data_IF_151519826693
#
_entry.id   IF_151519826693
#
_cell.length_a   1.000
_cell.length_b   1.000
_cell.length_c   1.000
_cell.angle_alpha   90.00
_cell.angle_beta   90.00
_cell.angle_gamma   90.00
#
_symmetry.space_group_name_H-M   'P 1'
#
loop_
_entity.id
_entity.type
_entity.pdbx_description
1 polymer ?
#
# COMPACT_ATOMS: atom_id res chain seq x y z
N UNK A 1 -28.30 13.72 -7.41
CA UNK A 1 -27.13 13.44 -6.73
C UNK A 1 -27.45 12.34 -5.68
N UNK A 2 -28.05 12.14 -5.01
CA UNK A 2 -28.60 11.64 -4.06
C UNK A 2 -29.16 10.26 -3.99
N UNK A 3 -29.54 9.79 -5.42
CA UNK A 3 -29.66 8.12 -5.57
C UNK A 3 -28.30 7.94 -6.20
N UNK A 4 -27.53 8.51 -6.89
CA UNK A 4 -26.00 8.15 -7.22
C UNK A 4 -25.28 7.51 -6.04
N UNK A 5 -25.71 8.21 -4.77
CA UNK A 5 -24.97 8.37 -3.77
C UNK A 5 -25.18 7.19 -2.52
N UNK A 6 -26.56 7.01 -2.71
CA UNK A 6 -26.99 5.42 -2.47
C UNK A 6 -26.50 4.43 -2.60
N UNK A 7 -26.76 4.65 -3.99
CA UNK A 7 -26.06 3.23 -5.08
C UNK A 7 -24.70 2.78 -5.00
N UNK A 8 -23.78 3.99 -5.08
CA UNK A 8 -22.23 3.54 -4.64
C UNK A 8 -22.30 2.60 -3.22
N UNK A 9 -22.70 3.66 -2.11
CA UNK A 9 -22.52 3.16 -0.80
C UNK A 9 -22.71 1.53 -0.92
N UNK A 10 -24.01 1.32 -1.21
CA UNK A 10 -24.54 0.22 -1.24
C UNK A 10 -23.65 -0.87 -2.49
N UNK A 11 -23.26 -0.40 -2.98
CA UNK A 11 -21.81 -1.15 -3.71
C UNK A 11 -20.57 -1.19 -3.21
N UNK A 12 -20.57 -0.41 -2.23
CA UNK A 12 -19.07 -0.76 -1.34
C UNK A 12 -19.85 -1.85 -0.01
N UNK A 13 -20.52 -1.65 0.22
CA UNK A 13 -20.98 -2.32 1.69
C UNK A 13 -21.23 -3.77 1.15
N UNK A 14 -21.82 -4.30 -0.25
CA UNK A 14 -21.78 -5.36 -0.54
C UNK A 14 -20.69 -5.88 -1.21
N UNK A 15 -19.52 -5.09 -1.53
CA UNK A 15 -18.11 -5.71 -1.75
C UNK A 15 -17.07 -6.00 -0.74
N UNK A 16 -17.96 -4.87 0.02
CA UNK A 16 -16.85 -5.25 1.65
C UNK A 16 -17.20 -6.67 2.00
N UNK A 17 -18.49 -7.12 1.86
CA UNK A 17 -19.23 -7.85 2.45
C UNK A 17 -18.36 -9.23 1.55
N UNK A 18 -18.27 -9.32 0.60
CA UNK A 18 -18.34 -10.12 -0.20
C UNK A 18 -15.99 -10.28 -0.04
N UNK A 19 -15.41 -9.49 -0.12
CA UNK A 19 -14.55 -9.64 0.42
C UNK A 19 -13.91 -10.23 1.64
N UNK A 20 -14.51 -9.55 3.10
CA UNK A 20 -14.07 -9.74 4.13
C UNK A 20 -14.66 -11.06 4.60
N UNK A 21 -14.18 -12.01 4.78
CA UNK A 21 -14.47 -13.42 5.45
C UNK A 21 -15.42 -13.00 6.97
N UNK A 22 -16.02 -14.44 6.80
CA UNK A 22 -16.88 -14.26 8.16
C UNK A 22 -16.33 -14.09 8.93
N UNK A 23 -17.24 -12.81 9.85
CA UNK A 23 -16.28 -12.78 11.81
C UNK A 23 -15.75 -11.55 11.61
N UNK A 24 -14.87 -10.92 10.17
CA UNK A 24 -14.13 -10.28 10.26
C UNK A 24 -14.52 -8.69 10.07
N UNK A 25 -14.09 -7.77 10.50
CA UNK A 25 -14.43 -6.25 10.53
C UNK A 25 -14.19 -5.28 9.45
N UNK A 26 -13.18 -5.83 9.17
CA UNK A 26 -12.21 -5.08 8.32
C UNK A 26 -11.39 -6.05 7.12
N UNK A 27 -10.65 -5.53 5.68
CA UNK A 27 -10.13 -6.28 4.60
C UNK A 27 -8.95 -6.42 5.19
N UNK A 28 -7.76 -6.66 4.42
CA UNK A 28 -6.23 -6.45 4.55
C UNK A 28 -5.80 -6.37 2.70
N UNK A 29 -4.36 -6.14 2.86
CA UNK A 29 -4.36 -5.51 1.41
C UNK A 29 -4.99 -6.55 0.43
N UNK A 30 -4.19 -7.79 0.43
CA UNK A 30 -4.80 -8.55 -0.72
C UNK A 30 -6.20 -8.52 -1.14
N UNK A 31 -6.74 -7.97 -0.14
CA UNK A 31 -8.50 -7.95 -0.37
C UNK A 31 -8.95 -6.74 -0.90
N UNK A 32 -7.92 -5.62 -0.61
CA UNK A 32 -8.18 -3.98 -0.68
C UNK A 32 -8.67 -3.85 -2.57
N UNK A 33 -6.93 -4.72 -3.10
CA UNK A 33 -7.01 -4.74 -4.13
C UNK A 33 -7.99 -5.43 -5.37
N UNK A 34 -8.86 -6.49 -4.59
CA UNK A 34 -9.49 -7.23 -5.37
C UNK A 34 -10.63 -6.34 -5.18
N UNK A 35 -10.68 -5.06 -4.65
CA UNK A 35 -11.93 -4.19 -4.44
C UNK A 35 -12.07 -4.07 -5.94
N UNK A 36 -13.71 -4.39 -6.79
CA UNK A 36 -14.33 -4.52 -7.75
C UNK A 36 -15.72 -3.44 -7.95
N UNK A 37 -15.33 -2.31 -8.16
CA UNK A 37 -16.53 -0.96 -8.12
C UNK A 37 -16.85 -0.75 -9.95
N UNK A 38 -18.03 -0.39 -10.00
CA UNK A 38 -18.71 -0.23 -11.41
C UNK A 38 -17.57 1.03 -11.83
N UNK A 39 -17.36 0.74 -12.96
CA UNK A 39 -16.39 2.25 -13.65
C UNK A 39 -17.52 3.22 -14.12
N UNK A 40 -18.71 3.44 -13.82
CA UNK A 40 -19.57 4.32 -13.93
C UNK A 40 -19.62 5.17 -12.54
N UNK A 41 -18.95 4.12 -11.32
CA UNK A 41 -19.05 5.08 -10.20
C UNK A 41 -18.54 5.54 -9.44
N UNK A 42 -17.41 4.55 -9.42
CA UNK A 42 -15.95 4.87 -9.01
C UNK A 42 -14.59 4.24 -9.88
N UNK A 43 -13.81 5.32 -9.97
CA UNK A 43 -12.80 5.17 -11.26
C UNK A 43 -10.96 5.48 -10.06
N UNK A 44 -11.02 5.57 -8.67
CA UNK A 44 -10.19 5.88 -8.17
C UNK A 44 -9.53 4.38 -8.18
N UNK A 45 -8.14 4.17 -8.40
CA UNK A 45 -7.40 2.66 -7.82
C UNK A 45 -7.05 2.53 -6.66
N UNK A 46 -7.33 1.95 -6.33
CA UNK A 46 -7.62 1.21 -4.71
C UNK A 46 -5.99 0.24 -5.01
N UNK A 47 -5.09 -0.08 -5.73
CA UNK A 47 -3.77 -0.38 -6.04
C UNK A 47 -2.81 0.29 -6.06
N UNK A 48 -3.23 1.50 -5.82
CA UNK A 48 -2.01 2.99 -6.22
C UNK A 48 -1.70 3.07 -4.51
N UNK A 49 -0.73 3.13 -4.12
CA UNK A 49 0.26 3.42 -2.78
C UNK A 49 -0.21 4.25 -2.26
N UNK A 50 -0.54 5.99 -2.93
CA UNK A 50 -1.05 6.85 -2.16
C UNK A 50 -2.38 6.65 -1.93
N UNK A 51 -2.99 6.03 -2.70
CA UNK A 51 -4.34 5.87 -2.33
C UNK A 51 -4.55 5.00 -1.12
N UNK A 52 -4.20 4.05 -0.97
CA UNK A 52 -3.94 3.32 -0.06
C UNK A 52 -3.45 3.37 1.21
N UNK A 53 -2.52 4.62 1.47
CA UNK A 53 -2.07 5.51 2.67
C UNK A 53 -3.26 6.61 3.16
N UNK A 54 -3.89 6.53 2.28
CA UNK A 54 -5.04 7.89 2.83
C UNK A 54 -6.27 7.19 2.99
N UNK A 55 -6.11 6.03 2.41
CA UNK A 55 -7.77 5.32 2.74
C UNK A 55 -7.66 4.36 4.35
N UNK A 56 -6.42 3.59 4.38
CA UNK A 56 -5.52 3.11 5.97
C UNK A 56 -5.42 4.52 6.88
N UNK A 57 -6.46 5.18 7.46
CA UNK A 57 -5.98 6.66 8.03
C UNK A 57 -5.69 6.64 9.07
N UNK A 58 -5.75 4.98 10.13
CA UNK A 58 -5.11 4.92 11.30
C UNK A 58 -3.47 4.55 11.23
N UNK A 59 -3.15 3.67 10.12
CA UNK A 59 -2.54 3.12 9.43
C UNK A 59 -1.85 2.16 9.94
N UNK A 60 -2.94 1.10 10.54
CA UNK A 60 -2.88 0.12 11.23
C UNK A 60 -2.36 -1.24 10.44
N UNK A 61 -2.86 -1.08 8.77
CA UNK A 61 -2.72 -1.67 7.72
C UNK A 61 -4.60 -2.86 7.79
N UNK A 62 -4.87 -2.65 8.05
CA UNK A 62 -6.35 -2.80 8.23
C UNK A 62 -7.41 -2.04 7.22
N UNK A 63 -8.44 -2.03 6.58
CA UNK A 63 -8.94 -1.27 5.69
C UNK A 63 -10.82 -1.93 6.04
N UNK A 64 -11.06 -0.48 6.78
CA UNK A 64 -12.63 -0.80 7.56
C UNK A 64 -12.96 -0.34 6.44
N UNK A 65 -14.65 -0.34 6.54
CA UNK A 65 -15.62 -0.04 6.00
C UNK A 65 -16.12 1.55 5.97
N UNK A 66 -15.83 1.75 7.17
CA UNK A 66 -15.27 3.33 7.65
C UNK A 66 -14.32 3.87 6.56
N UNK A 67 -13.05 3.76 6.34
CA UNK A 67 -12.44 4.18 5.92
C UNK A 67 -12.74 4.09 4.28
N UNK A 68 -13.23 2.90 3.70
CA UNK A 68 -13.81 3.17 2.67
C UNK A 68 -15.02 4.54 2.32
N UNK A 69 -15.95 4.48 3.17
CA UNK A 69 -16.96 5.54 2.91
C UNK A 69 -16.46 6.75 2.88
N UNK A 70 -15.42 6.97 3.98
CA UNK A 70 -14.04 8.54 3.98
C UNK A 70 -14.01 9.08 2.92
N UNK A 71 -13.33 7.61 2.18
CA UNK A 71 -12.15 8.14 1.38
C UNK A 71 -13.61 8.57 -0.20
N UNK A 72 -14.74 7.56 -0.14
CA UNK A 72 -15.58 7.91 -0.94
C UNK A 72 -16.37 9.80 -0.73
N UNK A 73 -16.25 10.58 0.47
CA UNK A 73 -16.87 11.19 0.80
C UNK A 73 -15.65 12.39 0.61
N UNK A 74 -14.15 12.18 0.67
CA UNK A 74 -13.04 12.80 -0.06
C UNK A 74 -13.43 12.74 -1.40
N UNK A 75 -13.48 12.10 -2.11
CA UNK A 75 -13.30 11.99 -3.92
C UNK A 75 -14.56 12.34 -4.22
N UNK A 76 -15.84 12.73 -3.35
CA UNK A 76 -16.92 13.35 -3.65
C UNK A 76 -16.85 14.66 -3.34
N UNK A 77 -15.72 15.35 -2.59
CA UNK A 77 -15.46 16.41 -1.88
C UNK A 77 -14.36 17.44 -2.80
N UNK A 78 -13.50 16.50 -3.61
CA UNK A 78 -12.83 16.54 -4.93
C UNK A 78 -13.38 16.58 -6.35
N UNK A 79 -14.29 16.16 -6.08
CA UNK A 79 -15.08 15.95 -7.70
C UNK A 79 -15.55 17.47 -8.14
N UNK A 80 -16.18 18.00 -7.41
CA UNK A 80 -16.41 19.17 -7.05
C UNK A 80 -15.37 20.31 -8.01
N UNK A 81 -13.93 20.22 -7.73
CA UNK A 81 -12.74 21.14 -8.15
C UNK A 81 -12.48 20.40 -9.39
N UNK A 82 -11.94 19.23 -9.71
CA UNK A 82 -11.51 18.85 -10.79
C UNK A 82 -12.76 17.97 -11.86
N UNK A 83 -11.93 18.14 -12.64
CA UNK A 83 -12.90 18.67 -14.16
C UNK A 83 -13.02 16.35 -14.35
N UNK A 84 -14.03 15.86 -15.00
CA UNK A 84 -14.45 14.52 -14.74
C UNK A 84 -13.70 13.21 -15.39
N UNK A 85 -12.83 13.82 -17.05
CA UNK A 85 -11.53 13.19 -17.43
C UNK A 85 -10.52 13.14 -16.90
N UNK A 86 -10.14 14.27 -15.73
CA UNK A 86 -8.80 14.40 -15.13
C UNK A 86 -9.09 13.64 -13.73
N UNK A 87 -10.37 13.51 -13.17
CA UNK A 87 -10.49 13.42 -11.73
C UNK A 87 -9.32 12.20 -11.23
N UNK A 88 -9.13 11.09 -11.83
CA UNK A 88 -8.83 9.72 -11.03
C UNK A 88 -7.10 10.13 -11.23
N UNK A 89 -6.62 11.07 -11.88
CA UNK A 89 -5.03 11.26 -12.09
C UNK A 89 -5.19 12.57 -10.85
N UNK A 90 -6.25 13.23 -11.14
CA UNK A 90 -6.29 14.34 -9.77
C UNK A 90 -6.14 13.92 -8.48
N UNK A 91 -7.17 12.93 -8.16
CA UNK A 91 -6.87 12.03 -6.74
C UNK A 91 -6.12 11.49 -6.92
N UNK A 92 -5.35 10.28 -7.53
CA UNK A 92 -4.28 10.36 -7.64
C UNK A 92 -2.73 10.84 -7.10
N UNK A 93 -3.18 12.23 -7.80
CA UNK A 93 -1.24 12.88 -7.70
C UNK A 93 -1.98 13.67 -5.87
N UNK A 94 -3.13 14.20 -5.83
CA UNK A 94 -3.99 14.41 -4.22
C UNK A 94 -3.30 13.19 -3.08
N UNK A 95 -3.42 12.08 -3.42
CA UNK A 95 -3.34 10.78 -2.57
C UNK A 95 -1.43 11.06 -2.14
N UNK A 96 -0.76 10.64 -3.34
CA UNK A 96 0.54 10.90 -3.73
C UNK A 96 1.27 12.55 -3.18
N UNK A 97 0.48 13.32 -3.08
CA UNK A 97 1.12 14.22 -1.93
C UNK A 97 0.59 14.32 -0.34
N UNK A 98 -0.12 13.70 -0.16
CA UNK A 98 -0.36 13.60 1.15
C UNK A 98 0.53 12.38 1.42
N UNK A 99 1.06 11.60 1.05
CA UNK A 99 2.10 10.78 1.63
C UNK A 99 3.12 11.34 1.42
N UNK A 100 3.76 12.33 0.40
CA UNK A 100 5.07 12.87 0.75
C UNK A 100 4.75 13.49 1.73
N UNK A 101 3.90 14.79 1.92
CA UNK A 101 4.23 14.92 3.25
C UNK A 101 4.14 14.18 4.26
N UNK A 102 3.29 13.36 4.45
CA UNK A 102 3.62 12.64 5.84
C UNK A 102 5.24 12.46 5.84
N UNK A 103 5.54 11.92 4.91
CA UNK A 103 7.13 11.25 4.74
C UNK A 103 8.27 12.65 5.28
N UNK A 104 7.80 13.74 4.22
CA UNK A 104 9.02 14.69 4.39
C UNK A 104 8.90 15.54 5.65
N UNK A 105 8.40 15.00 6.98
CA UNK A 105 8.12 15.66 8.05
C UNK A 105 9.41 14.70 8.81
N UNK A 106 10.05 14.99 10.22
CA UNK A 106 11.16 14.41 10.91
C UNK A 106 10.13 12.90 11.64
N UNK A 107 11.28 11.99 10.95
CA UNK A 107 10.75 10.81 11.55
C UNK A 107 9.70 10.43 10.52
N UNK A 108 9.29 11.19 9.31
CA UNK A 108 8.08 10.61 8.96
C UNK A 108 8.82 9.50 7.90
N UNK A 109 9.60 9.31 7.60
CA UNK A 109 10.05 7.85 6.66
C UNK A 109 10.27 6.95 7.57
N UNK A 110 10.22 7.06 9.10
CA UNK A 110 10.49 5.25 10.18
C UNK A 110 8.91 5.35 9.72
N UNK A 111 8.06 6.07 10.00
CA UNK A 111 6.50 6.16 10.36
C UNK A 111 6.40 5.07 9.19
N UNK A 112 6.66 5.94 7.54
CA UNK A 112 6.24 5.11 6.39
C UNK A 112 6.07 3.17 6.31
N UNK A 113 7.71 3.54 6.81
CA UNK A 113 8.21 1.81 6.97
C UNK A 113 7.22 0.82 7.54
N UNK A 114 7.15 1.69 9.08
CA UNK A 114 6.66 0.83 10.19
C UNK A 114 5.38 0.47 9.62
N UNK A 115 4.01 1.37 8.92
CA UNK A 115 3.28 1.81 8.36
C UNK A 115 3.15 0.38 6.89
N UNK A 116 4.34 0.46 5.78
CA UNK A 116 4.43 -0.57 5.34
C UNK A 116 4.32 -2.38 5.86
N UNK A 117 4.97 -2.29 7.05
CA UNK A 117 5.20 -3.30 7.45
C UNK A 117 3.90 -3.71 8.04
N UNK A 118 3.22 -2.62 8.60
CA UNK A 118 1.93 -3.57 9.48
C UNK A 118 1.28 -3.75 8.21
N UNK A 119 1.38 -3.38 7.45
CA UNK A 119 0.23 -3.33 5.93
C UNK A 119 0.07 -5.03 5.48
N UNK A 120 1.68 -5.41 5.25
CA UNK A 120 2.57 -6.51 5.45
C UNK A 120 2.14 -7.77 5.87
N UNK A 121 2.28 -7.13 7.07
CA UNK A 121 1.98 -8.70 8.50
C UNK A 121 0.63 -8.41 8.75
N UNK A 122 0.11 -7.70 8.32
CA UNK A 122 -1.75 -7.84 8.53
C UNK A 122 -2.25 -8.60 7.19
N UNK A 123 -1.62 -8.89 6.29
CA UNK A 123 -2.26 -9.48 4.63
C UNK A 123 -2.12 -10.73 4.96
N UNK A 124 -1.07 -11.47 5.80
CA UNK A 124 -1.08 -13.04 5.42
C UNK A 124 -0.56 -12.91 6.54
N UNK A 125 -0.71 -14.73 7.27
CA UNK A 125 0.44 -15.05 8.49
C UNK A 125 1.58 -15.00 7.97
N UNK A 126 2.48 -14.55 9.29
CA UNK A 126 3.64 -14.60 8.82
C UNK A 126 4.35 -15.23 10.09
N UNK A 127 5.30 -15.92 9.73
CA UNK A 127 6.15 -17.15 10.26
C UNK A 127 7.27 -17.09 10.74
N UNK A 128 7.77 -17.66 12.26
CA UNK A 128 9.12 -17.49 13.16
C UNK A 128 9.77 -18.89 12.43
N UNK A 129 11.22 -18.88 12.61
CA UNK A 129 12.01 -20.37 12.79
C UNK A 129 12.85 -20.25 13.58
N UNK A 130 12.84 -21.32 14.20
CA UNK A 130 13.28 -21.79 15.20
C UNK A 130 14.60 -21.60 14.98
N UNK A 131 15.41 -21.92 13.93
CA UNK A 131 16.77 -21.68 12.98
C UNK A 131 17.27 -20.06 13.33
N UNK A 132 16.44 -19.56 13.33
CA UNK A 132 16.43 -17.98 12.90
C UNK A 132 15.90 -17.10 14.44
N UNK A 133 15.48 -17.28 15.52
CA UNK A 133 15.18 -16.43 17.16
C UNK A 133 15.00 -15.03 16.72
N UNK A 134 13.62 -14.89 16.83
CA UNK A 134 13.61 -13.28 16.97
C UNK A 134 13.35 -12.53 15.61
N UNK A 135 13.30 -13.04 14.46
CA UNK A 135 13.43 -12.68 12.88
C UNK A 135 11.79 -13.22 12.56
N UNK A 136 11.14 -12.75 11.65
CA UNK A 136 9.36 -12.53 11.31
C UNK A 136 9.82 -12.75 10.18
N UNK A 137 8.66 -13.14 9.00
CA UNK A 137 9.32 -13.85 7.71
C UNK A 137 7.54 -13.73 7.39
N UNK A 138 7.63 -13.10 6.32
CA UNK A 138 6.78 -12.67 5.27
C UNK A 138 6.77 -14.02 4.02
N UNK A 139 5.36 -14.14 3.53
CA UNK A 139 4.96 -14.91 2.96
C UNK A 139 5.48 -15.02 1.34
N UNK A 140 5.99 -15.61 0.09
CA UNK A 140 5.70 -14.97 -1.04
C UNK A 140 4.49 -14.28 -1.59
N UNK A 141 3.22 -15.04 -1.11
CA UNK A 141 2.31 -14.04 -1.52
C UNK A 141 1.84 -12.53 -1.39
N UNK A 142 2.45 -12.12 0.24
CA UNK A 142 2.42 -10.90 0.59
C UNK A 142 3.74 -10.33 -0.25
N UNK A 143 4.95 -10.82 -0.39
CA UNK A 143 5.69 -9.97 -1.57
C UNK A 143 5.38 -9.93 -2.60
N UNK A 144 4.24 -10.66 -3.13
CA UNK A 144 3.56 -10.50 -4.69
C UNK A 144 2.86 -9.55 -4.66
N UNK A 145 2.19 -9.35 -3.45
CA UNK A 145 1.20 -8.14 -3.05
C UNK A 145 2.30 -6.83 -3.33
N UNK A 146 3.41 -6.87 -2.50
CA UNK A 146 3.84 -5.63 -2.30
C UNK A 146 4.15 -5.51 -3.98
N UNK A 147 4.67 -6.33 -4.56
CA UNK A 147 5.27 -6.26 -6.23
C UNK A 147 4.01 -5.49 -7.03
N UNK A 148 3.15 -5.96 -6.58
CA UNK A 148 2.04 -4.83 -7.40
C UNK A 148 1.26 -3.95 -6.95
N UNK A 149 1.63 -3.64 -5.97
CA UNK A 149 1.31 -2.39 -5.24
C UNK A 149 2.30 -1.59 -5.89
N UNK A 150 2.96 -2.14 -5.29
CA UNK A 150 5.15 -0.93 -5.56
C UNK A 150 4.50 -0.60 -6.97
N UNK A 151 4.29 -1.53 -8.37
CA UNK A 151 4.05 -1.56 -9.36
C UNK A 151 6.15 -1.73 -10.33
N UNK A 152 6.42 -2.36 -9.42
CA UNK A 152 7.87 -2.95 -9.95
C UNK A 152 8.31 -3.18 -11.01
N UNK A 153 7.28 -4.05 -11.76
CA UNK A 153 7.56 -4.80 -13.15
C UNK A 153 6.99 -3.12 -13.85
N UNK A 154 6.35 -2.37 -13.79
CA UNK A 154 6.04 -1.10 -14.12
C UNK A 154 7.44 -0.15 -14.70
N UNK A 155 7.66 0.08 -13.16
CA UNK A 155 8.64 0.73 -13.17
C UNK A 155 10.35 0.79 -12.83
N UNK A 156 10.63 -0.53 -12.78
CA UNK A 156 11.65 -0.98 -12.68
C UNK A 156 11.91 -2.04 -13.94
N UNK A 157 10.88 -2.41 -14.51
CA UNK A 157 11.29 -3.35 -15.88
C UNK A 157 11.33 -5.11 -15.02
N UNK A 158 11.68 -5.47 -13.67
CA UNK A 158 11.41 -6.19 -12.90
C UNK A 158 10.23 -7.59 -12.77
N UNK A 159 10.24 -8.66 -13.23
CA UNK A 159 9.31 -9.59 -13.18
C UNK A 159 9.20 -10.02 -11.41
N UNK A 160 7.98 -10.88 -11.03
CA UNK A 160 8.57 -11.34 -9.66
C UNK A 160 9.34 -12.00 -9.18
N UNK A 161 9.89 -13.18 -10.03
CA UNK A 161 10.56 -14.01 -9.90
C UNK A 161 11.90 -13.01 -9.16
N UNK A 162 12.19 -12.23 -10.29
CA UNK A 162 13.60 -11.80 -10.09
C UNK A 162 13.58 -11.10 -9.13
N UNK A 163 12.46 -10.66 -8.66
CA UNK A 163 12.30 -9.51 -7.34
C UNK A 163 12.49 -10.12 -5.97
N UNK A 164 12.02 -11.18 -5.96
CA UNK A 164 11.65 -12.27 -5.08
C UNK A 164 13.07 -12.94 -5.21
N UNK A 165 13.89 -13.47 -6.00
CA UNK A 165 15.23 -14.14 -5.50
C UNK A 165 16.44 -13.26 -5.24
N UNK A 166 16.50 -12.15 -5.77
CA UNK A 166 17.05 -10.76 -5.29
C UNK A 166 16.75 -10.11 -3.47
N UNK A 167 15.48 -10.16 -3.10
CA UNK A 167 15.29 -10.33 -1.62
C UNK A 167 15.94 -11.47 -1.05
N UNK A 168 16.21 -12.64 -0.98
CA UNK A 168 16.25 -13.59 -0.76
C UNK A 168 17.57 -13.75 -0.73
N UNK A 169 18.09 -13.36 -1.67
CA UNK A 169 19.85 -13.40 -2.04
C UNK A 169 20.25 -12.49 -0.69
N UNK A 170 19.77 -10.70 -0.68
CA UNK A 170 19.88 -10.18 0.56
C UNK A 170 20.01 -10.68 2.01
N UNK A 171 18.62 -11.82 1.73
CA UNK A 171 18.40 -12.32 3.28
C UNK A 171 19.47 -13.55 3.51
N UNK A 172 19.74 -13.94 2.49
CA UNK A 172 21.33 -15.03 2.60
C UNK A 172 22.60 -14.07 2.79
N UNK A 173 22.55 -13.17 1.87
CA UNK A 173 23.85 -12.35 2.52
C UNK A 173 24.05 -11.57 4.02
N UNK A 174 22.49 -11.83 4.61
CA UNK A 174 22.50 -10.69 5.93
C UNK A 174 22.95 -12.23 6.92
N UNK A 175 23.04 -13.46 6.90
CA UNK A 175 22.97 -14.40 7.92
C UNK A 175 21.29 -14.62 8.15
N UNK A 176 20.63 -14.54 7.69
CA UNK A 176 19.00 -14.31 8.26
C UNK A 176 18.37 -15.41 7.23
N UNK A 177 18.77 -16.18 6.23
CA UNK A 177 17.81 -17.61 5.54
C UNK A 177 19.31 -18.04 4.71
N UNK A 178 19.57 -19.27 4.63
CA UNK A 178 20.21 -20.21 3.95
C UNK A 178 19.22 -20.81 2.66
N UNK A 179 19.66 -20.06 1.49
CA UNK A 179 19.19 -20.77 0.20
C UNK A 179 18.86 -22.40 -0.07
N UNK A 180 19.76 -23.23 0.67
CA UNK A 180 19.57 -24.43 0.06
C UNK A 180 18.28 -25.23 1.71
N UNK A 181 18.22 -24.21 2.33
CA UNK A 181 17.17 -24.95 3.05
C UNK A 181 15.30 -24.71 2.25
N UNK A 182 14.70 -25.57 2.07
CA UNK A 182 13.75 -25.46 1.38
C UNK A 182 12.27 -25.17 2.07
N UNK A 183 12.44 -25.39 3.44
CA UNK A 183 11.72 -24.76 4.36
C UNK A 183 11.53 -22.91 4.35
N UNK A 184 12.22 -22.30 3.64
CA UNK A 184 12.44 -20.99 3.54
C UNK A 184 11.98 -20.39 2.16
N UNK A 185 11.97 -21.88 1.28
CA UNK A 185 12.02 -20.67 -0.19
C UNK A 185 10.44 -19.96 -0.55
N UNK A 186 9.29 -20.48 0.53
CA UNK A 186 8.35 -19.37 -0.12
C UNK A 186 8.26 -18.33 1.29
N UNK A 187 9.98 -17.87 1.87
CA UNK A 187 9.49 -17.19 2.79
C UNK A 187 11.03 -15.54 2.38
N UNK A 188 10.67 -14.47 3.18
CA UNK A 188 10.90 -13.72 3.17
C UNK A 188 11.25 -12.70 4.05
N UNK A 189 12.71 -12.52 5.24
CA UNK A 189 12.84 -11.73 6.26
C UNK A 189 12.41 -10.66 6.16
N UNK A 190 11.25 -9.74 7.19
CA UNK A 190 10.64 -8.84 7.28
C UNK A 190 12.04 -7.31 6.99
N UNK A 191 13.13 -7.71 7.66
CA UNK A 191 13.95 -6.67 7.85
C UNK A 191 14.41 -6.73 6.60
N UNK A 192 14.60 -7.20 5.24
CA UNK A 192 14.84 -7.34 4.01
C UNK A 192 13.75 -6.38 3.43
N UNK A 193 13.19 -6.62 3.80
CA UNK A 193 11.70 -5.78 2.99
C UNK A 193 11.65 -4.32 3.59
N UNK A 194 12.08 -4.19 4.49
CA UNK A 194 12.32 -2.98 5.38
C UNK A 194 13.17 -1.97 5.02
N UNK A 195 14.33 -2.68 4.71
CA UNK A 195 15.22 -2.29 4.48
C UNK A 195 15.35 -1.74 2.66
N UNK A 196 14.80 -3.02 2.03
CA UNK A 196 14.15 -2.39 0.59
C UNK A 196 13.27 -1.08 0.33
N UNK A 197 12.05 -0.96 0.96
CA UNK A 197 11.12 -0.05 1.37
C UNK A 197 11.94 1.42 1.58
N UNK A 198 12.98 1.28 3.29
CA UNK A 198 13.79 2.40 3.02
C UNK A 198 14.64 2.94 2.10
N UNK A 199 15.20 1.73 0.90
CA UNK A 199 16.46 2.89 0.40
C UNK A 199 15.12 3.20 -1.13
N UNK A 200 13.95 2.62 -1.54
CA UNK A 200 12.86 2.88 -2.31
C UNK A 200 12.78 4.56 -2.16
N UNK A 201 12.06 4.59 -0.65
CA UNK A 201 12.07 6.03 0.15
C UNK A 201 12.87 6.89 -0.75
N UNK A 202 13.88 6.63 0.02
CA UNK A 202 15.37 7.66 -0.22
C UNK A 202 14.92 8.15 -1.65
N UNK A 203 15.29 7.24 -2.30
CA UNK A 203 15.28 7.65 -4.01
C UNK A 203 13.48 8.64 -4.14
N UNK A 204 12.51 8.23 -4.15
CA UNK A 204 11.20 8.96 -4.10
C UNK A 204 11.22 10.75 -3.37
N UNK A 205 11.95 10.69 -2.09
CA UNK A 205 12.06 12.11 -1.64
C UNK A 205 12.80 12.68 -3.03
N UNK A 206 13.98 12.27 -3.03
CA UNK A 206 14.86 13.37 -4.02
C UNK A 206 14.28 13.80 -4.85
N UNK A 207 13.65 12.34 -5.99
CA UNK A 207 12.75 13.23 -6.99
C UNK A 207 11.56 14.30 -6.40
N UNK A 208 10.98 13.49 -5.29
CA UNK A 208 9.83 14.81 -5.27
C UNK A 208 10.50 16.40 -4.55
N UNK A 209 11.03 16.37 -3.88
CA UNK A 209 11.81 17.29 -3.86
C UNK A 209 12.69 18.30 -5.23
N UNK A 210 12.67 17.83 -5.99
CA UNK A 210 12.89 18.24 -6.91
C UNK A 210 11.75 18.70 -8.20
N UNK A 211 10.98 18.03 -7.89
CA UNK A 211 9.43 18.12 -8.59
C UNK A 211 8.85 19.60 -7.51
N UNK A 212 8.95 19.35 -6.07
CA UNK A 212 7.76 20.19 -5.32
C UNK A 212 8.77 21.13 -4.26
N UNK A 213 9.36 21.61 -4.89
CA UNK A 213 10.58 22.48 -3.84
C UNK A 213 9.84 22.86 -2.12
N UNK A 214 10.61 22.69 -0.81
CA UNK A 214 9.76 22.95 0.03
C UNK A 214 9.28 24.40 0.25
N UNK A 215 9.64 25.10 -0.19
CA UNK A 215 9.34 26.66 -0.46
C UNK A 215 8.08 26.94 -0.80
N UNK A 216 7.27 25.71 -1.08
CA UNK A 216 5.27 26.44 -1.14
C UNK A 216 5.01 24.91 -0.58
N UNK A 217 5.44 24.52 0.64
CA UNK A 217 4.54 24.29 1.45
C UNK A 217 3.64 24.99 2.37
N UNK A 218 4.07 26.23 2.47
CA UNK A 218 3.15 26.84 3.67
C UNK A 218 1.83 27.73 3.19
N UNK A 219 1.75 27.22 1.81
CA UNK A 219 0.54 28.57 1.15
C UNK A 219 -1.13 27.69 0.90
N UNK A 220 -1.00 26.20 1.72
CA UNK A 220 -2.26 25.75 1.45
C UNK A 220 -2.73 25.16 2.51
N UNK A 221 -3.23 25.44 3.28
CA UNK A 221 -4.58 25.28 4.52
C UNK A 221 -5.77 25.51 4.02
#
# INVERSE_FOLDING_TARGET
MGAQNSNLRRCIEDEFQRLAPEGRSHLVLRQIVQLHLPPSMWVVDTCHLGVLFVLDNDHDGRFTLEELLMLVDLARQRSRRYQPHEFQSQMQGFCTLQLWRAMAVTGGKAAFVDWMSQLLLENMEAQTFTQYPGHTYLNRDTIETLHHVLSIQETQGMDFQTFFDLLQRVGEERGLMELGNEELDDWLPLEVVREFLNSMNAGMLKVMADIYPSTDAALIV
#
